data_IF_669011227502
#
_entry.id   IF_669011227502
#
_cell.length_a   1.000
_cell.length_b   1.000
_cell.length_c   1.000
_cell.angle_alpha   90.00
_cell.angle_beta   90.00
_cell.angle_gamma   90.00
#
_symmetry.space_group_name_H-M   'P 1'
#
loop_
_entity.id
_entity.type
_entity.pdbx_description
1 polymer ?
#
# COMPACT_ATOMS: atom_id res chain seq x y z
N UNK A 1 57.31 -34.27 17.90
CA UNK A 1 56.61 -35.01 17.31
C UNK A 1 55.44 -34.20 16.30
N UNK A 2 55.36 -33.77 14.93
CA UNK A 2 54.31 -32.90 14.46
C UNK A 2 53.59 -33.98 13.82
N UNK A 3 52.40 -33.39 14.03
CA UNK A 3 51.10 -34.24 13.40
C UNK A 3 50.74 -32.64 12.39
N UNK A 4 50.69 -33.14 11.34
CA UNK A 4 50.35 -32.38 10.17
C UNK A 4 49.01 -33.01 9.86
N UNK A 5 47.56 -31.74 9.80
CA UNK A 5 46.45 -32.20 9.38
C UNK A 5 45.76 -31.75 7.84
N UNK A 6 45.53 -32.48 7.19
CA UNK A 6 45.33 -32.24 5.62
C UNK A 6 44.23 -31.03 5.37
N UNK A 7 44.45 -29.77 4.16
CA UNK A 7 42.98 -29.33 4.20
C UNK A 7 42.43 -29.95 3.58
N UNK A 8 40.93 -29.39 3.38
CA UNK A 8 39.93 -30.62 2.14
C UNK A 8 39.96 -29.19 0.91
N UNK A 9 39.55 -30.29 -0.28
CA UNK A 9 39.65 -29.86 -1.79
C UNK A 9 38.37 -28.58 -1.78
N UNK A 10 38.90 -27.93 -2.89
CA UNK A 10 38.13 -27.43 -3.62
C UNK A 10 36.68 -27.90 -4.09
N UNK A 11 35.23 -27.92 -4.03
CA UNK A 11 34.41 -28.68 -4.37
C UNK A 11 33.66 -26.85 -5.37
N UNK A 12 33.91 -26.70 -6.34
CA UNK A 12 33.03 -25.97 -7.40
C UNK A 12 31.01 -26.43 -7.55
N UNK A 13 30.78 -24.79 -6.91
CA UNK A 13 29.48 -25.14 -6.99
C UNK A 13 28.96 -24.29 -8.33
N UNK A 14 28.61 -24.43 -9.30
CA UNK A 14 28.14 -23.62 -9.88
C UNK A 14 26.57 -23.28 -9.42
N UNK A 15 26.59 -22.22 -9.33
CA UNK A 15 25.50 -21.30 -9.47
C UNK A 15 24.57 -20.50 -10.06
N UNK A 16 23.76 -21.32 -10.78
CA UNK A 16 22.56 -21.75 -11.83
C UNK A 16 22.06 -20.12 -11.35
N UNK A 17 22.69 -18.88 -11.64
CA UNK A 17 21.82 -17.81 -11.52
C UNK A 17 20.65 -17.60 -12.78
N UNK A 18 19.25 -18.08 -12.89
CA UNK A 18 18.25 -17.71 -13.49
C UNK A 18 17.83 -16.31 -13.05
N UNK A 19 18.65 -15.15 -13.13
CA UNK A 19 18.31 -14.06 -12.82
C UNK A 19 15.93 -13.96 -13.85
N UNK A 20 15.31 -13.38 -12.80
CA UNK A 20 13.88 -13.00 -13.50
C UNK A 20 14.23 -11.84 -14.15
N UNK A 21 14.24 -12.11 -15.63
CA UNK A 21 13.91 -10.83 -16.14
C UNK A 21 13.05 -9.86 -16.17
N UNK A 22 13.07 -8.57 -15.28
CA UNK A 22 12.27 -7.59 -15.36
C UNK A 22 11.43 -7.47 -16.57
N UNK A 23 10.38 -8.11 -16.83
CA UNK A 23 9.81 -7.26 -18.22
C UNK A 23 9.46 -5.36 -18.33
N UNK A 24 10.69 -5.13 -19.51
CA UNK A 24 10.56 -3.58 -19.94
C UNK A 24 8.64 -3.45 -19.71
N UNK A 25 7.87 -2.51 -18.87
CA UNK A 25 6.59 -2.13 -19.62
C UNK A 25 6.78 -1.10 -20.45
N UNK A 26 6.85 -1.18 -21.99
CA UNK A 26 6.62 -0.44 -22.47
C UNK A 26 5.66 0.33 -22.66
N UNK A 27 5.60 2.06 -23.53
CA UNK A 27 4.15 2.93 -23.88
C UNK A 27 3.54 1.97 -24.78
N UNK A 28 3.36 0.84 -25.21
CA UNK A 28 2.34 0.18 -25.76
C UNK A 28 1.98 -0.86 -24.99
N UNK A 29 2.21 -0.99 -24.10
CA UNK A 29 1.85 -2.14 -23.07
C UNK A 29 0.24 -0.75 -21.90
N UNK A 30 1.23 -0.26 -21.72
CA UNK A 30 0.71 0.88 -21.24
C UNK A 30 -0.88 1.49 -21.31
N UNK A 31 -0.96 1.95 -22.95
CA UNK A 31 -1.87 1.61 -23.65
C UNK A 31 -2.76 0.98 -24.20
N UNK A 32 -2.50 -0.54 -24.34
CA UNK A 32 -2.93 -1.41 -24.19
C UNK A 32 -4.02 -1.69 -22.92
N UNK A 33 -3.41 -1.23 -21.49
CA UNK A 33 -4.12 -1.89 -20.56
C UNK A 33 -4.96 -0.95 -20.46
N UNK A 34 -5.32 0.36 -21.34
CA UNK A 34 -6.22 1.62 -20.95
C UNK A 34 -7.40 0.98 -22.52
N UNK A 35 -7.27 0.22 -23.19
CA UNK A 35 -7.73 -0.02 -24.64
C UNK A 35 -8.72 -1.50 -24.66
N UNK A 36 -8.56 -2.18 -23.69
CA UNK A 36 -9.51 -3.17 -23.62
C UNK A 36 -10.52 -3.53 -23.56
N UNK A 37 -11.38 -2.69 -23.71
CA UNK A 37 -12.48 -2.26 -23.28
C UNK A 37 -13.93 -1.96 -24.35
N UNK A 38 -13.38 -1.51 -25.34
CA UNK A 38 -13.99 -1.74 -26.73
C UNK A 38 -14.18 -2.76 -27.81
N UNK A 39 -15.09 -3.64 -27.73
CA UNK A 39 -15.06 -4.19 -28.90
C UNK A 39 -15.36 -5.92 -28.83
N UNK A 40 -17.28 -6.10 -28.42
CA UNK A 40 -17.94 -7.11 -28.48
C UNK A 40 -18.93 -7.14 -28.84
N UNK A 41 -18.90 -6.98 -30.31
CA UNK A 41 -20.13 -7.40 -31.16
C UNK A 41 -19.31 -8.31 -32.65
N UNK A 42 -19.64 -9.34 -32.79
CA UNK A 42 -19.04 -9.80 -34.35
C UNK A 42 -19.80 -11.35 -35.08
N UNK A 43 -20.29 -11.74 -35.98
CA UNK A 43 -21.37 -12.62 -35.58
C UNK A 43 -20.53 -14.19 -36.30
N UNK A 44 -21.96 -15.07 -35.58
CA UNK A 44 -22.12 -16.22 -36.21
C UNK A 44 -21.07 -17.12 -37.37
N UNK A 45 -20.94 -17.95 -37.39
CA UNK A 45 -20.06 -19.08 -37.54
C UNK A 45 -20.28 -20.64 -37.60
N UNK A 46 -21.18 -20.98 -38.25
CA UNK A 46 -21.54 -22.60 -39.34
C UNK A 46 -20.56 -23.53 -38.01
N UNK A 47 -21.58 -24.43 -37.29
CA UNK A 47 -21.42 -25.62 -37.04
C UNK A 47 -21.08 -26.88 -37.89
N UNK A 48 -20.09 -27.73 -38.21
CA UNK A 48 -19.84 -29.34 -38.63
C UNK A 48 -20.87 -29.94 -37.92
N UNK A 49 -21.27 -31.17 -38.96
CA UNK A 49 -22.30 -32.21 -38.60
C UNK A 49 -21.48 -33.15 -37.91
N UNK A 50 -22.13 -33.42 -37.13
CA UNK A 50 -21.76 -35.01 -36.05
C UNK A 50 -21.97 -36.34 -36.27
N UNK A 51 -21.55 -37.24 -35.92
CA UNK A 51 -21.70 -38.53 -36.02
C UNK A 51 -22.27 -39.17 -34.77
N UNK A 52 -23.13 -39.82 -34.86
CA UNK A 52 -23.96 -40.39 -33.13
C UNK A 52 -23.21 -41.27 -32.77
N UNK A 53 -23.09 -41.49 -31.33
CA UNK A 53 -22.20 -42.14 -30.66
C UNK A 53 -23.23 -43.24 -30.06
N UNK A 54 -22.69 -44.20 -29.08
CA UNK A 54 -23.50 -45.21 -28.87
C UNK A 54 -23.99 -45.05 -27.24
N UNK A 55 -25.19 -45.88 -26.97
CA UNK A 55 -25.66 -45.31 -25.45
C UNK A 55 -24.63 -45.51 -24.28
N UNK A 56 -23.83 -46.04 -24.44
CA UNK A 56 -22.89 -46.70 -23.09
C UNK A 56 -21.84 -45.51 -23.49
N UNK A 57 -21.68 -44.98 -24.60
CA UNK A 57 -20.51 -43.47 -24.50
C UNK A 57 -21.41 -42.54 -23.64
N UNK A 58 -22.87 -42.56 -23.75
CA UNK A 58 -23.24 -41.40 -23.49
C UNK A 58 -23.36 -41.14 -21.62
N UNK A 59 -23.67 -42.12 -21.02
CA UNK A 59 -23.58 -42.16 -19.96
C UNK A 59 -22.04 -41.93 -18.94
N UNK A 60 -21.09 -42.22 -19.77
CA UNK A 60 -19.91 -41.43 -19.43
C UNK A 60 -19.57 -40.65 -19.48
N UNK A 61 -19.92 -39.98 -20.14
CA UNK A 61 -19.54 -38.55 -21.16
C UNK A 61 -20.21 -37.25 -20.03
N UNK A 62 -21.46 -37.75 -20.05
CA UNK A 62 -22.63 -37.32 -19.42
C UNK A 62 -22.30 -36.85 -18.15
N UNK A 63 -21.77 -38.02 -17.26
CA UNK A 63 -21.63 -37.73 -15.96
C UNK A 63 -20.38 -36.46 -15.74
N UNK A 64 -19.38 -36.74 -16.63
CA UNK A 64 -18.11 -35.44 -16.90
C UNK A 64 -18.81 -34.18 -17.24
N UNK A 65 -19.42 -34.30 -18.20
CA UNK A 65 -20.46 -32.78 -18.45
C UNK A 65 -21.29 -32.67 -17.85
N UNK A 66 -21.70 -33.08 -17.01
CA UNK A 66 -22.17 -32.29 -16.01
C UNK A 66 -21.74 -31.82 -14.44
N UNK A 67 -20.90 -32.23 -14.55
CA UNK A 67 -19.88 -32.22 -13.11
C UNK A 67 -19.24 -31.05 -13.74
N UNK A 68 -18.29 -30.83 -14.68
CA UNK A 68 -17.80 -29.06 -15.12
C UNK A 68 -19.07 -28.79 -15.18
N UNK A 69 -20.17 -28.72 -15.93
CA UNK A 69 -21.11 -27.49 -15.41
C UNK A 69 -21.98 -27.53 -14.70
N UNK A 70 -21.40 -28.08 -13.27
CA UNK A 70 -22.05 -27.64 -12.31
C UNK A 70 -20.53 -27.12 -11.51
N UNK A 71 -19.69 -27.47 -12.12
CA UNK A 71 -18.00 -26.56 -11.79
C UNK A 71 -17.96 -25.17 -12.25
N UNK A 72 -18.60 -25.39 -13.07
CA UNK A 72 -18.56 -23.71 -13.97
C UNK A 72 -19.58 -22.87 -13.85
N UNK A 73 -20.69 -23.44 -13.66
CA UNK A 73 -21.46 -22.61 -13.08
C UNK A 73 -21.27 -22.27 -11.80
N UNK A 74 -21.24 -23.14 -10.30
CA UNK A 74 -20.69 -22.53 -9.13
C UNK A 74 -19.72 -21.85 -9.48
N UNK A 75 -18.89 -21.80 -10.23
CA UNK A 75 -17.50 -20.80 -10.03
C UNK A 75 -17.80 -19.87 -11.10
N UNK A 76 -18.82 -19.76 -11.58
CA UNK A 76 -18.82 -18.33 -12.46
C UNK A 76 -19.85 -18.07 -11.57
N UNK A 77 -20.82 -18.15 -10.34
CA UNK A 77 -21.94 -17.68 -9.98
C UNK A 77 -20.82 -16.96 -8.72
N UNK A 78 -19.92 -17.92 -7.95
CA UNK A 78 -19.06 -17.71 -7.40
C UNK A 78 -17.89 -16.09 -7.80
N UNK A 79 -17.85 -16.66 -9.27
CA UNK A 79 -17.01 -15.48 -9.78
C UNK A 79 -17.80 -13.74 -10.23
N UNK A 80 -19.80 -14.15 -10.14
CA UNK A 80 -20.46 -13.23 -10.54
C UNK A 80 -20.78 -12.47 -9.32
N UNK A 81 -20.87 -13.59 -8.31
CA UNK A 81 -20.63 -13.04 -6.63
C UNK A 81 -19.59 -12.27 -6.39
N UNK A 82 -18.75 -12.76 -6.85
CA UNK A 82 -17.23 -12.01 -6.35
C UNK A 82 -16.69 -10.42 -7.38
N UNK A 83 -17.54 -10.66 -8.63
CA UNK A 83 -17.73 -9.36 -9.41
C UNK A 83 -18.72 -8.02 -8.59
N UNK A 84 -19.14 -8.36 -7.80
CA UNK A 84 -20.54 -8.04 -7.02
C UNK A 84 -20.41 -6.21 -7.70
N UNK A 85 -21.11 -5.61 -8.19
CA UNK A 85 -21.60 -4.62 -8.65
C UNK A 85 -22.62 -4.46 -7.55
N UNK A 86 -21.80 -3.63 -6.19
CA UNK A 86 -22.03 -3.76 -4.73
C UNK A 86 -23.28 -2.45 -5.47
N UNK A 87 -24.83 -3.10 -5.09
CA UNK A 87 -25.53 -2.34 -4.84
C UNK A 87 -25.92 -1.25 -4.10
N UNK A 88 -26.67 -0.54 -4.59
CA UNK A 88 -26.89 1.00 -4.29
C UNK A 88 -27.44 0.91 -2.69
N UNK A 89 -26.96 -0.08 -1.52
CA UNK A 89 -28.10 -0.60 -0.84
C UNK A 89 -27.03 -1.35 -0.01
N UNK A 90 -26.17 -2.40 -0.16
CA UNK A 90 -25.20 -2.90 -0.11
C UNK A 90 -24.06 -2.44 0.93
N UNK A 91 -23.87 -2.83 2.06
CA UNK A 91 -22.42 -1.91 3.03
C UNK A 91 -21.19 -2.23 2.18
N UNK A 92 -20.66 -1.08 2.01
CA UNK A 92 -19.30 -0.66 1.69
C UNK A 92 -18.27 -1.63 2.77
N UNK A 93 -17.74 -2.36 2.54
CA UNK A 93 -16.55 -2.95 3.49
C UNK A 93 -15.34 -1.91 3.18
N UNK A 94 -14.96 -1.07 3.78
CA UNK A 94 -13.57 -0.87 4.56
C UNK A 94 -12.40 -1.50 5.47
N UNK A 95 -11.20 -1.67 4.79
CA UNK A 95 -10.23 -2.45 5.60
C UNK A 95 -9.51 -1.73 6.13
N UNK A 96 -9.27 -2.17 7.76
CA UNK A 96 -8.60 -1.30 8.38
C UNK A 96 -7.17 -2.50 8.56
N UNK A 97 -6.25 -1.40 8.85
CA UNK A 97 -4.81 -2.41 8.91
C UNK A 97 -4.28 -2.68 10.21
N UNK A 98 -5.01 -1.91 11.80
CA UNK A 98 -4.45 -1.72 12.95
C UNK A 98 -3.15 -0.62 13.38
N UNK A 99 -3.39 0.62 12.13
CA UNK A 99 -2.24 1.95 12.12
C UNK A 99 -2.96 2.74 12.89
N UNK A 100 -2.20 3.53 13.73
CA UNK A 100 -3.36 4.72 14.31
C UNK A 100 -2.97 5.99 12.86
N UNK A 101 -2.45 5.95 12.04
CA UNK A 101 -2.50 6.92 11.13
C UNK A 101 -3.90 6.56 10.34
N UNK A 102 -5.07 5.66 10.32
CA UNK A 102 -6.14 5.66 10.07
C UNK A 102 -7.45 6.31 11.18
N UNK A 103 -6.75 7.15 12.09
CA UNK A 103 -7.87 8.22 12.82
C UNK A 103 -8.97 9.14 11.99
N UNK A 104 -8.41 9.10 10.52
CA UNK A 104 -9.62 9.76 9.91
C UNK A 104 -10.82 9.03 9.77
N UNK A 105 -10.30 7.46 9.44
CA UNK A 105 -11.17 6.95 9.07
C UNK A 105 -12.48 6.54 10.12
N UNK A 106 -11.68 6.10 11.33
CA UNK A 106 -12.07 5.99 12.45
C UNK A 106 -13.06 7.59 12.92
N UNK A 107 -12.28 8.42 12.55
CA UNK A 107 -13.30 9.47 13.35
C UNK A 107 -14.55 9.73 12.12
N UNK A 108 -14.69 9.28 10.58
CA UNK A 108 -15.43 9.61 9.95
C UNK A 108 -16.52 8.03 9.99
N UNK A 109 -16.18 7.25 10.11
CA UNK A 109 -17.16 6.00 10.76
C UNK A 109 -17.81 6.32 11.99
N UNK A 110 -17.60 6.62 13.07
CA UNK A 110 -17.77 6.90 14.38
C UNK A 110 -18.76 8.05 15.07
N UNK A 111 -18.34 9.06 14.03
CA UNK A 111 -19.02 10.68 13.86
C UNK A 111 -20.09 10.70 13.23
N UNK A 112 -20.60 9.01 12.18
CA UNK A 112 -21.40 8.99 11.24
C UNK A 112 -21.39 9.81 9.83
N UNK A 113 -19.76 10.55 10.02
CA UNK A 113 -20.16 11.31 8.30
C UNK A 113 -20.68 10.28 7.24
N UNK A 114 -20.22 9.01 7.24
CA UNK A 114 -20.42 8.22 6.42
C UNK A 114 -22.04 8.20 6.05
N UNK A 115 -22.85 7.59 7.43
CA UNK A 115 -24.16 8.01 7.05
C UNK A 115 -25.28 9.25 6.84
N UNK A 116 -24.26 10.22 7.30
CA UNK A 116 -24.73 11.42 6.92
C UNK A 116 -24.60 11.56 5.21
N UNK A 117 -23.74 11.06 4.51
CA UNK A 117 -23.58 10.86 3.01
C UNK A 117 -24.48 10.03 2.73
N UNK A 118 -25.40 9.30 3.48
CA UNK A 118 -26.23 7.84 3.02
C UNK A 118 -25.40 6.98 2.53
N UNK A 119 -24.05 6.65 3.25
CA UNK A 119 -23.72 5.37 2.66
C UNK A 119 -23.16 4.37 4.13
N UNK A 120 -23.71 3.11 3.75
CA UNK A 120 -23.86 1.99 4.85
C UNK A 120 -22.17 1.54 4.45
N UNK A 121 -21.33 1.98 5.44
CA UNK A 121 -19.87 1.62 5.65
C UNK A 121 -19.94 0.44 6.48
N UNK A 122 -19.15 -0.33 6.86
CA UNK A 122 -18.67 -1.50 7.66
C UNK A 122 -16.98 -1.40 7.62
N UNK A 123 -16.53 -1.56 8.69
CA UNK A 123 -14.98 -1.70 8.80
C UNK A 123 -15.35 -3.88 9.30
N UNK A 124 -13.51 -3.58 8.50
CA UNK A 124 -13.25 -5.26 8.26
C UNK A 124 -11.14 -4.81 8.94
N UNK A 125 -11.19 -6.32 9.34
CA UNK A 125 -9.86 -6.63 9.61
C UNK A 125 -9.43 -7.32 8.40
N UNK A 126 -8.76 -7.16 8.31
CA UNK A 126 -7.62 -8.43 7.26
C UNK A 126 -6.84 -9.44 7.84
N UNK A 127 -7.47 -10.87 7.46
CA UNK A 127 -6.69 -11.64 7.70
C UNK A 127 -5.05 -11.47 8.08
N UNK A 128 -4.56 -12.27 8.92
CA UNK A 128 -2.88 -12.41 9.01
C UNK A 128 -2.21 -12.56 7.96
N UNK A 129 -2.65 -12.94 6.51
CA UNK A 129 -1.88 -13.72 5.53
C UNK A 129 -2.49 -12.80 4.27
N UNK A 130 -3.31 -11.74 4.72
CA UNK A 130 -3.74 -11.23 3.52
C UNK A 130 -3.39 -9.63 3.29
N UNK A 131 -2.39 -9.13 2.51
CA UNK A 131 -2.48 -7.88 2.13
C UNK A 131 -3.47 -6.99 1.96
N UNK A 132 -3.06 -5.60 2.59
CA UNK A 132 -4.78 -4.82 2.13
C UNK A 132 -4.73 -4.45 0.97
N UNK A 133 -3.88 -4.20 -0.10
CA UNK A 133 -3.95 -3.64 -0.85
C UNK A 133 -4.45 -4.51 -2.19
N UNK A 134 -3.98 -5.84 -2.02
CA UNK A 134 -4.95 -7.42 -2.58
C UNK A 134 -5.82 -7.35 -2.56
N UNK A 135 -6.50 -7.58 -1.56
CA UNK A 135 -7.73 -7.47 -0.98
C UNK A 135 -8.84 -6.04 -1.48
N UNK A 136 -8.37 -4.81 -1.50
CA UNK A 136 -8.88 -3.54 -2.38
C UNK A 136 -8.67 -3.99 -4.40
N UNK A 137 -7.72 -4.06 -4.56
CA UNK A 137 -7.78 -4.42 -5.82
C UNK A 137 -8.32 -5.67 -6.47
N UNK A 138 -8.67 -6.67 -5.26
CA UNK A 138 -9.75 -7.80 -5.56
C UNK A 138 -10.80 -7.30 -5.82
N UNK A 139 -11.31 -5.97 -5.00
CA UNK A 139 -12.90 -5.74 -4.95
C UNK A 139 -13.60 -6.33 -3.52
N UNK A 140 -12.92 -7.30 -2.76
CA UNK A 140 -13.09 -7.56 -1.56
C UNK A 140 -13.32 -6.70 -0.46
N UNK A 141 -12.57 -5.41 -0.35
CA UNK A 141 -12.49 -4.38 0.47
C UNK A 141 -12.73 -3.05 -0.70
N UNK A 142 -13.95 -1.89 -0.58
CA UNK A 142 -14.17 -1.04 -1.38
C UNK A 142 -13.07 0.21 -1.32
N UNK A 143 -12.05 0.11 -0.22
CA UNK A 143 -11.30 1.01 0.00
C UNK A 143 -10.58 0.82 1.36
N UNK A 144 -9.05 1.54 1.68
CA UNK A 144 -8.60 1.74 2.81
C UNK A 144 -7.64 2.99 2.74
N UNK A 145 -7.37 3.05 3.94
CA UNK A 145 -5.98 3.87 4.23
C UNK A 145 -4.90 3.86 3.72
N UNK A 146 -4.40 4.38 3.60
CA UNK A 146 -2.93 3.88 3.30
C UNK A 146 -1.90 4.97 2.99
N UNK A 147 -0.47 4.83 3.99
CA UNK A 147 0.80 5.47 2.54
C UNK A 147 0.68 5.37 1.11
N UNK A 148 0.64 6.68 1.33
CA UNK A 148 0.48 6.48 -0.33
C UNK A 148 1.51 6.03 -1.56
N UNK A 149 2.72 6.26 -0.93
CA UNK A 149 4.09 5.50 -1.37
C UNK A 149 4.08 4.15 -1.64
N UNK A 150 3.20 3.22 -1.06
CA UNK A 150 3.63 2.15 -0.63
C UNK A 150 2.22 1.49 -1.63
N UNK A 151 1.84 2.29 -2.35
CA UNK A 151 0.14 2.38 -3.29
C UNK A 151 0.93 2.53 -4.94
N UNK A 152 1.69 3.67 -4.79
CA UNK A 152 1.89 3.84 -6.31
C UNK A 152 2.28 3.06 -7.42
N UNK A 153 3.47 2.06 -6.54
CA UNK A 153 3.90 0.97 -7.32
C UNK A 153 2.92 -0.14 -7.74
N UNK A 154 2.33 -0.92 -6.74
CA UNK A 154 1.27 -1.99 -6.65
C UNK A 154 0.38 -0.94 -8.21
N UNK A 155 -0.07 -0.07 -7.93
CA UNK A 155 -1.36 0.89 -8.79
C UNK A 155 -0.50 0.49 -10.33
N UNK A 156 0.69 1.49 -10.43
CA UNK A 156 1.75 1.17 -11.71
C UNK A 156 1.68 -0.14 -12.60
N UNK A 157 1.69 -0.79 -11.63
CA UNK A 157 1.90 -2.50 -11.59
C UNK A 157 0.56 -3.25 -11.84
N UNK A 158 -1.07 -2.49 -12.67
CA UNK A 158 -1.69 -3.27 -12.11
C UNK A 158 -3.32 -3.40 -11.58
N UNK A 159 -2.10 -3.02 -10.25
CA UNK A 159 -3.12 -3.38 -9.21
C UNK A 159 -4.52 -2.61 -9.44
N UNK A 160 -5.62 -3.05 -9.16
CA UNK A 160 -7.44 -2.15 -9.69
C UNK A 160 -7.59 -1.58 -8.39
N UNK A 161 -6.59 -0.18 -8.44
CA UNK A 161 -7.14 0.59 -7.37
C UNK A 161 -6.64 2.03 -7.40
N UNK A 162 -7.46 2.79 -7.06
CA UNK A 162 -7.23 3.95 -7.26
C UNK A 162 -7.03 5.27 -6.41
N UNK A 163 -6.18 6.19 -5.98
CA UNK A 163 -6.03 6.90 -4.65
C UNK A 163 -6.98 8.02 -5.13
N UNK A 164 -7.82 8.68 -3.80
CA UNK A 164 -8.57 9.62 -4.48
C UNK A 164 -8.48 11.19 -3.60
N UNK A 165 -7.66 11.22 -2.30
CA UNK A 165 -7.42 12.63 -1.49
C UNK A 165 -6.17 12.14 -0.35
N UNK A 166 -5.32 13.18 -0.01
CA UNK A 166 -5.08 12.71 0.79
C UNK A 166 -5.27 13.33 2.41
N UNK A 167 -5.15 12.35 3.38
CA UNK A 167 -5.64 12.44 4.20
C UNK A 167 -4.97 13.50 5.57
N UNK A 168 -3.78 12.88 5.97
CA UNK A 168 -2.80 13.75 6.50
C UNK A 168 -1.19 13.30 6.37
N UNK A 169 0.08 14.36 7.10
CA UNK A 169 1.35 14.11 7.13
C UNK A 169 1.81 13.91 8.21
N UNK A 170 2.91 13.33 8.44
CA UNK A 170 3.74 13.37 9.65
C UNK A 170 4.29 11.76 10.05
N UNK A 171 3.70 10.81 9.30
CA UNK A 171 3.91 9.52 10.00
C UNK A 171 4.95 8.36 9.65
N UNK A 172 5.27 8.98 8.73
CA UNK A 172 6.92 8.59 8.60
C UNK A 172 8.14 8.86 9.55
N UNK A 173 8.91 8.60 10.10
CA UNK A 173 10.60 8.42 10.69
C UNK A 173 11.54 7.80 10.31
N UNK A 174 12.80 8.63 10.43
CA UNK A 174 14.09 8.40 10.52
C UNK A 174 14.58 9.05 11.71
N UNK A 175 15.23 8.02 12.33
CA UNK A 175 15.26 8.23 14.13
C UNK A 175 16.68 7.25 14.19
N UNK A 176 17.26 8.08 14.92
CA UNK A 176 18.81 7.65 15.51
C UNK A 176 18.94 7.95 17.36
N UNK A 177 19.67 7.49 17.54
CA UNK A 177 20.29 7.12 19.30
C UNK A 177 20.06 8.89 19.76
N UNK A 178 19.91 8.59 20.96
CA UNK A 178 19.68 10.20 21.36
C UNK A 178 20.99 11.24 21.48
N UNK A 179 22.35 10.61 21.67
CA UNK A 179 23.44 10.96 22.04
C UNK A 179 24.27 10.98 20.64
N UNK A 180 23.57 10.24 19.53
CA UNK A 180 24.74 10.27 18.12
C UNK A 180 25.19 11.36 17.59
N UNK A 181 26.20 11.05 16.77
CA UNK A 181 26.81 12.04 15.78
C UNK A 181 25.84 12.15 14.76
N UNK A 182 24.59 11.77 14.54
CA UNK A 182 24.15 12.07 13.30
C UNK A 182 23.13 13.09 13.17
N UNK A 183 23.07 14.39 12.95
CA UNK A 183 22.08 15.80 12.45
C UNK A 183 22.00 15.91 11.40
N UNK A 184 21.95 15.67 10.26
CA UNK A 184 22.10 15.37 9.00
C UNK A 184 21.63 14.33 8.09
N UNK A 185 20.79 14.28 7.08
CA UNK A 185 20.49 12.65 6.32
C UNK A 185 21.99 12.59 5.81
N UNK A 186 23.05 13.38 5.19
CA UNK A 186 24.18 13.27 4.80
C UNK A 186 25.42 12.40 5.81
N UNK A 187 24.90 12.44 7.08
CA UNK A 187 26.12 12.03 7.73
C UNK A 187 25.58 10.73 8.46
N UNK A 188 24.66 10.35 7.68
CA UNK A 188 24.38 8.36 7.85
C UNK A 188 25.00 7.88 6.22
N UNK A 189 25.99 8.52 5.55
CA UNK A 189 26.40 7.86 4.36
C UNK A 189 27.45 6.94 5.24
N UNK A 190 27.82 5.87 4.74
CA UNK A 190 28.61 4.52 5.49
C UNK A 190 27.84 3.74 6.82
N UNK A 191 26.59 4.38 7.13
CA UNK A 191 25.80 3.52 8.43
C UNK A 191 24.94 2.45 7.98
N UNK A 192 24.67 1.49 8.99
CA UNK A 192 23.38 0.49 8.94
C UNK A 192 22.29 1.17 9.46
N UNK A 193 21.40 1.42 8.01
CA UNK A 193 19.85 1.28 8.63
C UNK A 193 18.83 0.25 8.33
N UNK A 194 18.48 0.44 10.06
CA UNK A 194 17.05 -0.46 9.94
C UNK A 194 15.80 -0.27 9.36
N UNK A 195 15.22 -1.10 8.65
CA UNK A 195 14.00 -1.11 7.95
C UNK A 195 13.16 -2.37 8.39
N UNK A 196 11.96 -1.60 7.85
CA UNK A 196 10.69 -3.27 7.99
C UNK A 196 10.88 -4.09 6.74
N UNK A 197 10.86 -3.11 5.59
CA UNK A 197 11.33 -4.22 4.21
C UNK A 197 11.81 -2.75 3.20
N UNK A 198 12.59 -3.13 2.52
CA UNK A 198 12.45 -2.24 1.26
C UNK A 198 11.94 -2.01 0.08
N UNK A 199 10.88 -2.62 0.75
CA UNK A 199 9.16 -2.20 -0.19
C UNK A 199 8.28 -1.34 0.97
N UNK A 200 8.95 -0.63 1.58
CA UNK A 200 8.06 -0.36 2.56
C UNK A 200 7.89 1.26 2.38
N UNK A 201 6.93 2.21 2.65
CA UNK A 201 6.63 3.53 2.74
C UNK A 201 8.17 4.26 3.17
N UNK A 202 8.34 4.09 3.90
CA UNK A 202 9.62 5.07 4.62
C UNK A 202 10.62 4.42 4.18
N UNK A 203 11.15 3.39 3.97
CA UNK A 203 12.23 3.31 2.90
C UNK A 203 12.39 4.36 1.62
N UNK A 204 11.09 3.95 0.90
CA UNK A 204 10.51 4.71 -0.40
C UNK A 204 10.59 6.42 -0.33
N UNK A 205 10.35 6.94 1.00
CA UNK A 205 10.29 7.65 1.09
C UNK A 205 12.07 8.52 1.36
N UNK A 206 12.94 8.11 2.56
CA UNK A 206 13.57 8.56 3.00
C UNK A 206 14.70 8.71 2.40
N UNK A 207 14.28 7.13 1.03
CA UNK A 207 15.83 6.84 0.29
C UNK A 207 15.84 8.31 -0.70
N UNK A 208 14.74 8.76 -1.16
CA UNK A 208 15.02 9.90 -2.16
C UNK A 208 15.21 11.28 -1.03
N UNK A 209 15.50 11.42 0.19
CA UNK A 209 15.64 12.34 1.02
C UNK A 209 17.57 12.35 1.18
N UNK A 210 17.95 10.63 1.27
CA UNK A 210 19.28 10.62 1.17
C UNK A 210 19.66 10.00 0.13
N UNK A 211 19.27 10.25 -0.77
CA UNK A 211 19.66 10.30 -2.65
C UNK A 211 19.97 12.20 -2.56
N UNK A 212 19.40 12.55 -2.38
CA UNK A 212 19.18 14.08 -2.95
C UNK A 212 20.60 15.13 -1.20
N UNK A 213 20.89 13.73 -0.93
CA UNK A 213 21.57 14.60 0.47
C UNK A 213 23.37 13.81 -0.68
N UNK A 214 23.24 13.32 -1.54
CA UNK A 214 24.49 12.66 -2.29
C UNK A 214 25.08 10.90 -1.52
N UNK A 215 23.94 10.51 -0.82
CA UNK A 215 23.99 8.72 -0.57
C UNK A 215 23.50 8.28 -1.76
N UNK A 216 24.51 7.55 -2.51
CA UNK A 216 23.48 6.16 -2.84
C UNK A 216 23.26 5.46 -2.13
N UNK A 217 21.58 4.74 -2.39
CA UNK A 217 20.64 4.42 -1.69
C UNK A 217 20.65 2.90 -2.09
N UNK A 218 21.17 2.53 -3.07
CA UNK A 218 21.27 1.31 -3.54
C UNK A 218 21.45 0.12 -2.66
N UNK A 219 20.05 -1.36 -2.38
CA UNK A 219 20.75 -1.87 -1.69
C UNK A 219 21.76 -3.01 -2.12
N UNK A 220 22.21 -2.99 -3.18
CA UNK A 220 22.93 -3.72 -3.55
C UNK A 220 24.34 -3.57 -4.33
N UNK A 221 24.71 -2.50 -3.36
CA UNK A 221 26.18 -1.86 -3.35
C UNK A 221 26.33 -0.23 -3.10
N UNK A 222 25.39 0.14 -2.88
CA UNK A 222 25.09 1.49 -1.97
C UNK A 222 25.97 2.45 -0.96
N UNK A 223 26.24 3.14 -0.41
CA UNK A 223 26.85 3.62 0.52
C UNK A 223 26.31 3.67 1.75
N UNK A 224 24.65 3.01 2.07
CA UNK A 224 24.03 2.09 3.00
C UNK A 224 24.10 0.69 3.40
N UNK A 225 24.25 0.42 4.28
CA UNK A 225 24.25 -1.17 4.63
C UNK A 225 22.56 -1.41 5.25
N UNK A 226 21.85 -1.68 4.53
CA UNK A 226 20.05 -1.97 4.95
C UNK A 226 20.14 -2.80 5.45
N UNK A 227 19.26 -2.95 6.59
CA UNK A 227 19.08 -4.42 7.65
C UNK A 227 17.71 -4.50 7.72
N UNK A 228 17.10 -5.61 7.08
CA UNK A 228 15.97 -5.56 7.46
C UNK A 228 15.50 -6.03 9.22
N UNK A 229 14.49 -5.61 9.66
CA UNK A 229 14.22 -5.76 11.32
C UNK A 229 12.37 -5.38 11.48
N UNK A 230 12.09 -6.41 11.84
CA UNK A 230 10.85 -5.98 12.43
C UNK A 230 10.39 -5.27 12.63
N UNK A 231 9.04 -4.44 12.16
CA UNK A 231 8.84 -3.34 12.90
C UNK A 231 8.69 -2.87 14.14
N UNK A 232 8.26 -3.67 15.39
CA UNK A 232 8.44 -3.72 16.31
C UNK A 232 9.48 -3.52 17.41
N UNK A 233 10.45 -4.72 16.60
CA UNK A 233 11.97 -4.74 16.88
C UNK A 233 12.52 -3.80 16.69
N UNK A 234 12.46 -2.26 16.01
CA UNK A 234 13.42 -1.12 15.35
C UNK A 234 13.82 -0.99 16.17
N UNK A 235 13.07 -0.48 17.64
CA UNK A 235 13.85 0.10 18.80
C UNK A 235 14.92 -0.04 19.39
N UNK A 236 14.85 -1.82 19.49
CA UNK A 236 15.44 -2.66 20.24
C UNK A 236 16.58 -2.54 19.33
N UNK A 237 16.58 -2.87 17.87
CA UNK A 237 17.86 -2.82 17.35
C UNK A 237 18.79 -1.61 17.32
N UNK A 238 18.01 -0.56 17.60
CA UNK A 238 18.85 0.63 17.66
C UNK A 238 19.84 0.78 18.88
N UNK A 239 18.81 0.67 20.27
CA UNK A 239 19.38 0.51 21.23
C UNK A 239 20.13 -0.48 21.77
N UNK A 240 20.12 -1.83 20.87
CA UNK A 240 21.86 -2.94 20.80
C UNK A 240 22.81 -2.37 20.15
N UNK A 241 22.56 -0.86 19.38
CA UNK A 241 23.71 -0.74 18.43
C UNK A 241 23.97 -2.04 17.24
N UNK A 242 23.07 -1.99 16.96
CA UNK A 242 23.10 -3.43 15.90
C UNK A 242 22.50 -2.10 14.65
N UNK A 243 21.83 -1.47 14.76
CA UNK A 243 22.07 -0.02 13.43
C UNK A 243 21.97 1.14 13.97
N UNK A 244 22.40 1.92 13.56
CA UNK A 244 23.22 3.63 13.48
C UNK A 244 21.68 4.14 13.48
N UNK A 245 20.84 4.28 12.57
CA UNK A 245 19.42 4.73 12.42
C UNK A 245 18.19 3.84 12.03
N UNK A 246 17.37 4.02 12.49
CA UNK A 246 16.27 3.63 11.54
C UNK A 246 14.86 4.16 11.17
N UNK A 247 14.31 3.44 10.66
CA UNK A 247 12.97 4.37 9.77
C UNK A 247 12.21 3.55 9.59
N UNK A 248 10.79 4.23 10.17
CA UNK A 248 9.24 3.04 9.62
C UNK A 248 7.90 4.20 9.89
N UNK A 249 7.10 3.83 9.97
CA UNK A 249 5.67 4.12 9.80
C UNK A 249 5.66 4.17 12.04
N UNK A 250 4.52 5.45 12.18
CA UNK A 250 4.04 5.43 13.45
C UNK A 250 3.44 4.12 13.58
N UNK A 251 3.66 3.82 15.45
CA UNK A 251 4.33 4.46 16.69
C UNK A 251 5.50 3.61 16.55
N UNK A 252 6.05 2.69 15.99
CA UNK A 252 7.26 2.07 16.38
C UNK A 252 8.56 2.99 15.83
N UNK A 253 8.88 3.42 15.39
CA UNK A 253 10.32 4.85 15.31
C UNK A 253 9.90 5.98 16.68
N UNK A 254 9.00 6.17 16.62
CA UNK A 254 8.74 6.89 17.74
C UNK A 254 8.24 6.62 19.55
N UNK A 255 8.85 5.30 19.91
CA UNK A 255 8.38 4.71 21.06
C UNK A 255 9.51 4.99 21.41
N UNK A 256 10.84 4.94 20.77
CA UNK A 256 12.32 4.92 21.63
C UNK A 256 12.11 6.78 21.49
N UNK A 257 11.69 7.48 21.19
CA UNK A 257 12.01 8.89 21.34
C UNK A 257 10.75 9.31 22.21
N UNK A 258 9.89 8.62 22.77
CA UNK A 258 8.83 9.17 23.47
C UNK A 258 9.56 8.72 24.98
N UNK A 259 10.59 7.71 25.05
CA UNK A 259 11.18 6.90 26.41
C UNK A 259 12.22 8.02 26.40
N UNK A 260 12.70 8.29 25.41
CA UNK A 260 14.03 9.96 25.53
C UNK A 260 15.39 8.53 25.45
N UNK A 261 15.42 7.81 24.41
CA UNK A 261 16.38 6.50 24.30
C UNK A 261 17.61 7.62 23.05
N UNK A 262 16.13 8.17 22.13
CA UNK A 262 16.68 8.41 20.31
C UNK A 262 15.72 9.59 20.33
N UNK A 263 16.32 10.18 19.08
CA UNK A 263 15.90 11.35 18.73
C UNK A 263 15.07 11.17 17.32
N UNK A 264 14.46 12.13 16.93
CA UNK A 264 14.07 12.71 15.28
C UNK A 264 15.27 13.10 14.39
N UNK A 265 15.80 12.16 13.56
CA UNK A 265 16.30 13.22 12.55
C UNK A 265 15.53 13.58 11.24
N UNK A 266 14.92 13.17 11.31
CA UNK A 266 13.88 13.59 9.96
C UNK A 266 12.55 12.96 10.31
N UNK A 267 11.38 13.64 9.41
CA UNK A 267 10.02 13.27 8.89
C UNK A 267 9.57 13.62 7.85
N UNK A 268 8.66 13.29 7.10
CA UNK A 268 7.56 13.41 6.10
C UNK A 268 7.17 15.02 6.55
N UNK A 269 7.30 16.07 6.24
CA UNK A 269 6.80 17.42 6.22
C UNK A 269 5.57 17.56 6.30
N UNK A 270 4.99 18.46 7.59
CA UNK A 270 3.38 18.55 7.93
C UNK A 270 2.57 19.36 6.72
N UNK A 271 3.71 19.49 5.10
CA UNK A 271 2.51 19.99 4.33
C UNK A 271 3.02 18.83 2.84
N UNK A 272 3.49 17.50 3.67
CA UNK A 272 3.81 16.63 2.23
C UNK A 272 2.53 15.33 2.91
N UNK A 273 1.48 14.71 2.00
CA UNK A 273 0.88 14.22 2.55
C UNK A 273 1.66 12.46 2.79
N UNK A 274 1.19 12.04 3.45
CA UNK A 274 1.47 10.56 4.19
C UNK A 274 0.76 9.67 3.70
N UNK A 275 -0.80 9.59 4.13
CA UNK A 275 -1.69 9.11 4.50
C UNK A 275 -3.09 9.56 3.20
N UNK A 276 -3.45 8.66 2.39
CA UNK A 276 -4.28 8.79 1.77
C UNK A 276 -5.22 7.55 1.59
N UNK A 277 -6.68 8.32 0.92
CA UNK A 277 -7.70 7.41 0.34
C UNK A 277 -7.51 6.18 -0.85
N UNK A 278 -7.08 5.00 -0.77
CA UNK A 278 -6.67 4.20 -1.64
C UNK A 278 -8.52 3.57 -1.88
N UNK A 279 -8.96 3.57 -3.10
CA UNK A 279 -10.61 2.89 -3.83
C UNK A 279 -9.80 1.81 -4.64
N UNK A 280 -10.86 0.72 -4.59
CA UNK A 280 -11.18 -0.05 -6.12
C UNK A 280 -11.45 0.68 -7.22
N UNK A 281 -10.43 0.42 -8.12
CA UNK A 281 -10.58 0.97 -9.40
C UNK A 281 -12.05 0.66 -10.08
N UNK A 282 -12.78 -0.52 -10.23
CA UNK A 282 -14.29 -0.73 -10.22
C UNK A 282 -15.30 0.08 -9.60
N UNK A 283 -14.56 0.28 -8.30
CA UNK A 283 -15.87 0.70 -7.56
C UNK A 283 -15.56 2.52 -8.16
N UNK A 284 -14.72 2.95 -8.69
CA UNK A 284 -14.10 4.56 -8.80
C UNK A 284 -15.23 4.41 -9.85
N UNK A 285 -14.91 3.69 -11.16
CA UNK A 285 -15.31 3.79 -12.32
C UNK A 285 -16.88 3.71 -12.45
N UNK A 286 -17.51 2.45 -11.86
CA UNK A 286 -18.78 2.47 -11.87
C UNK A 286 -19.66 3.05 -10.93
N UNK A 287 -19.57 3.56 -9.74
CA UNK A 287 -20.33 4.06 -8.87
C UNK A 287 -19.73 5.46 -8.66
N UNK A 288 -18.90 6.43 -9.25
CA UNK A 288 -18.01 8.09 -9.24
C UNK A 288 -18.79 8.72 -8.26
N UNK A 289 -20.19 8.85 -8.20
CA UNK A 289 -20.80 9.51 -7.25
C UNK A 289 -20.84 9.27 -5.40
N UNK A 290 -20.83 7.77 -5.28
CA UNK A 290 -20.56 6.93 -4.02
C UNK A 290 -18.65 7.29 -3.59
N UNK A 291 -18.24 6.72 -4.58
CA UNK A 291 -16.91 7.27 -4.48
C UNK A 291 -16.58 8.43 -4.30
N UNK A 292 -16.82 9.27 -4.84
CA UNK A 292 -16.70 10.73 -4.62
C UNK A 292 -17.46 11.30 -3.14
N UNK A 293 -18.83 10.62 -2.58
CA UNK A 293 -19.42 10.82 -1.03
C UNK A 293 -18.19 9.84 0.16
N UNK A 294 -18.15 8.78 -0.55
CA UNK A 294 -17.19 8.22 0.34
C UNK A 294 -15.71 8.98 0.73
N UNK A 295 -15.00 9.53 -0.01
CA UNK A 295 -13.96 10.53 0.30
C UNK A 295 -14.28 11.46 0.67
N UNK A 296 -15.63 12.27 0.43
CA UNK A 296 -15.68 13.67 0.94
C UNK A 296 -15.65 13.41 2.56
N UNK A 297 -16.93 12.33 3.12
CA UNK A 297 -16.89 12.14 4.25
C UNK A 297 -15.95 11.64 5.09
N UNK A 298 -14.92 11.00 4.38
CA UNK A 298 -13.48 10.46 5.44
C UNK A 298 -12.47 11.96 5.25
N UNK A 299 -12.45 12.59 3.91
CA UNK A 299 -11.86 14.04 4.37
C UNK A 299 -13.02 14.96 5.26
N UNK A 300 -14.13 14.74 5.63
CA UNK A 300 -14.35 15.43 7.16
C UNK A 300 -14.27 14.42 8.16
N UNK A 301 -13.63 13.78 8.14
CA UNK A 301 -12.83 12.72 9.00
C UNK A 301 -11.70 13.08 9.40
N UNK A 302 -10.75 13.38 8.62
CA UNK A 302 -9.98 13.83 8.72
C UNK A 302 -9.42 15.15 9.57
N UNK A 303 -10.50 16.39 8.80
CA UNK A 303 -10.58 17.50 9.56
C UNK A 303 -11.11 17.79 11.03
N UNK A 304 -12.04 16.54 11.18
CA UNK A 304 -12.57 16.08 12.70
C UNK A 304 -11.21 16.13 13.61
N UNK A 305 -10.31 15.78 13.26
CA UNK A 305 -9.34 14.61 14.05
C UNK A 305 -8.49 15.75 15.08
N UNK A 306 -7.63 16.58 14.40
CA UNK A 306 -6.96 17.99 15.32
C UNK A 306 -7.73 18.20 16.30
N UNK A 307 -8.95 18.90 16.37
CA UNK A 307 -9.76 19.10 17.20
C UNK A 307 -10.64 17.88 19.01
N UNK A 308 -10.22 17.39 18.76
CA UNK A 308 -11.24 15.86 19.09
C UNK A 308 -9.62 14.43 19.46
N UNK A 309 -8.48 15.07 19.28
CA UNK A 309 -7.27 13.73 19.27
C UNK A 309 -7.65 12.90 20.46
N UNK A 310 -7.81 12.95 22.03
CA UNK A 310 -8.14 12.27 22.91
C UNK A 310 -8.98 11.32 22.84
N UNK A 311 -10.67 12.38 21.73
CA UNK A 311 -11.63 11.40 21.73
C UNK A 311 -11.37 9.80 20.61
N UNK A 312 -11.02 10.90 19.89
CA UNK A 312 -10.10 9.56 18.41
C UNK A 312 -9.50 8.32 19.21
N UNK A 313 -7.77 8.82 19.59
CA UNK A 313 -7.52 8.26 20.37
C UNK A 313 -8.63 7.01 21.59
N UNK A 314 -9.23 7.24 22.09
CA UNK A 314 -9.59 6.87 22.87
C UNK A 314 -11.11 5.54 22.11
N UNK A 315 -11.58 6.09 21.02
CA UNK A 315 -12.08 5.53 19.89
C UNK A 315 -10.97 4.07 19.11
N UNK A 316 -9.97 4.84 18.92
CA UNK A 316 -8.77 3.99 18.51
C UNK A 316 -8.52 2.75 19.68
N UNK A 317 -8.48 2.73 20.57
CA UNK A 317 -8.12 1.61 22.01
C UNK A 317 -9.51 0.84 22.51
N UNK A 318 -10.41 1.77 22.49
CA UNK A 318 -11.79 0.88 23.15
C UNK A 318 -12.25 -0.21 22.00
N UNK A 319 -12.08 0.24 21.13
CA UNK A 319 -12.45 -1.18 19.74
C UNK A 319 -11.44 -1.42 18.98
N UNK A 320 -10.44 -1.82 19.89
CA UNK A 320 -8.95 -2.55 19.49
C UNK A 320 -8.50 -2.18 17.87
N UNK A 321 -8.80 -0.95 17.44
CA UNK A 321 -8.38 -0.67 16.02
C UNK A 321 -6.55 -0.36 16.11
N UNK A 322 -5.99 -0.35 17.54
CA UNK A 322 -4.84 0.07 17.26
C UNK A 322 -3.97 -1.03 19.04
N UNK A 323 -2.67 -1.75 18.94
CA UNK A 323 -2.09 -2.37 19.53
C UNK A 323 -1.25 -1.23 20.96
N UNK A 324 -2.02 0.42 20.69
CA UNK A 324 -1.00 0.84 21.64
C UNK A 324 -1.54 1.46 22.78
N UNK A 325 -1.09 1.72 23.86
CA UNK A 325 -2.22 2.52 24.94
C UNK A 325 -2.70 3.71 24.46
N UNK A 326 -3.45 4.49 24.89
CA UNK A 326 -4.31 5.82 24.75
C UNK A 326 -3.13 6.87 24.97
N UNK A 327 -2.42 7.48 25.64
CA UNK A 327 -1.63 8.15 25.65
C UNK A 327 -0.52 8.21 24.73
N UNK A 328 0.12 7.13 24.15
CA UNK A 328 0.55 6.99 22.93
C UNK A 328 0.19 6.96 21.84
N UNK A 329 -1.13 6.99 21.85
CA UNK A 329 -2.05 7.60 20.45
C UNK A 329 -2.23 8.58 20.25
N UNK A 330 -2.42 9.45 21.57
CA UNK A 330 -2.51 11.00 21.45
C UNK A 330 -1.66 11.67 20.94
N UNK A 331 -0.09 11.41 21.77
CA UNK A 331 1.20 11.59 21.47
C UNK A 331 1.35 11.82 20.19
N UNK A 332 1.35 10.46 19.28
CA UNK A 332 1.60 10.14 17.67
C UNK A 332 0.59 11.12 16.94
N UNK A 333 -0.68 11.33 17.44
CA UNK A 333 -1.65 12.08 16.84
C UNK A 333 -1.42 13.36 16.70
N UNK A 334 -0.68 13.84 17.67
CA UNK A 334 -0.34 15.29 17.87
C UNK A 334 0.64 15.76 16.90
N UNK A 335 1.19 14.53 16.42
CA UNK A 335 2.68 15.29 15.51
C UNK A 335 1.96 15.02 13.90
N UNK A 336 0.45 14.76 13.53
CA UNK A 336 0.55 14.89 12.32
C UNK A 336 0.12 16.29 11.94
N UNK A 337 -0.22 15.99 10.84
CA UNK A 337 -0.49 17.40 9.90
C UNK A 337 -1.63 16.83 9.38
N UNK A 338 -2.76 17.36 10.10
CA UNK A 338 -4.10 17.05 9.36
C UNK A 338 -4.99 18.19 8.65
N UNK A 339 -4.25 18.35 7.19
CA UNK A 339 -4.67 18.84 6.17
C UNK A 339 -5.23 18.29 4.76
N UNK A 340 -5.87 17.51 5.34
CA UNK A 340 -6.91 16.74 4.04
C UNK A 340 -7.48 17.05 3.22
N UNK A 341 -7.08 16.87 1.42
CA UNK A 341 -7.37 17.26 0.72
C UNK A 341 -7.15 16.57 -0.64
N UNK A 342 -8.24 16.51 -1.43
CA UNK A 342 -8.25 16.29 -2.59
C UNK A 342 -7.53 17.01 -3.72
N UNK A 343 -7.44 17.94 -4.16
CA UNK A 343 -6.90 19.20 -5.06
C UNK A 343 -5.22 19.05 -4.66
N UNK A 344 -4.52 19.33 -3.54
CA UNK A 344 -3.81 19.26 -2.60
C UNK A 344 -2.57 17.91 -3.37
N UNK A 345 -3.45 16.90 -2.75
CA UNK A 345 -3.10 15.53 -3.09
C UNK A 345 -2.85 15.43 -4.44
N UNK A 346 -3.48 15.65 -5.09
CA UNK A 346 -3.21 15.12 -6.83
C UNK A 346 -2.15 16.16 -7.32
N UNK A 347 -2.19 17.07 -6.97
CA UNK A 347 -1.10 17.77 -7.59
C UNK A 347 0.67 18.15 -6.42
N UNK A 348 0.20 17.91 -5.05
CA UNK A 348 1.75 16.73 -4.76
C UNK A 348 2.39 15.28 -5.67
N UNK A 349 1.47 14.69 -5.85
CA UNK A 349 2.00 12.90 -6.96
C UNK A 349 2.57 13.03 -7.84
N UNK A 350 2.30 14.20 -8.89
CA UNK A 350 3.17 14.09 -9.89
C UNK A 350 4.76 14.85 -9.67
N UNK A 351 4.72 16.13 -8.99
CA UNK A 351 6.30 15.95 -8.40
C UNK A 351 6.93 14.83 -7.67
N UNK A 352 5.94 14.04 -6.80
CA UNK A 352 6.47 12.81 -6.10
C UNK A 352 6.99 11.82 -6.90
N UNK A 353 6.32 11.35 -8.01
CA UNK A 353 6.69 10.72 -9.15
C UNK A 353 8.17 10.91 -9.69
N UNK A 354 8.31 11.83 -10.20
CA UNK A 354 9.84 12.56 -10.77
C UNK A 354 10.57 12.18 -9.43
N UNK A 355 10.56 12.29 -8.67
CA UNK A 355 11.30 11.83 -7.51
C UNK A 355 11.43 10.65 -7.45
N UNK A 356 10.50 9.50 -7.56
CA UNK A 356 10.84 7.87 -7.46
C UNK A 356 11.30 7.91 -8.88
N UNK A 357 11.05 8.44 -10.22
CA UNK A 357 12.15 8.16 -11.38
C UNK A 357 13.27 8.93 -11.05
N UNK A 358 13.79 9.87 -10.37
CA UNK A 358 15.36 10.11 -10.36
C UNK A 358 16.09 8.93 -9.37
N UNK A 359 15.31 8.16 -8.23
CA UNK A 359 15.52 7.32 -7.29
C UNK A 359 16.01 6.19 -8.21
N UNK A 360 15.17 5.90 -8.98
CA UNK A 360 15.38 4.49 -9.82
C UNK A 360 13.70 3.79 -9.05
N UNK A 361 13.56 3.82 -8.30
CA UNK A 361 11.78 3.61 -7.92
C UNK A 361 10.85 3.01 -8.80
N UNK A 362 10.60 3.82 -9.76
CA UNK A 362 10.24 3.75 -10.50
C UNK A 362 10.91 3.75 -12.19
N UNK A 363 10.97 2.84 -12.59
CA UNK A 363 11.79 2.95 -13.87
C UNK A 363 10.89 2.57 -15.17
N UNK A 364 10.28 3.74 -15.25
CA UNK A 364 9.14 3.81 -16.67
C UNK A 364 9.40 4.79 -17.53
N UNK A 365 9.53 4.83 -19.09
CA UNK A 365 9.64 6.36 -19.90
C UNK A 365 8.35 7.33 -20.23
N UNK A 366 7.32 6.60 -19.31
CA UNK A 366 5.81 7.39 -19.17
C UNK A 366 5.87 8.71 -18.63
N UNK A 367 5.14 9.61 -18.66
CA UNK A 367 5.53 10.88 -18.39
C UNK A 367 4.84 10.55 -16.63
N UNK A 368 5.18 11.52 -15.50
CA UNK A 368 4.89 11.28 -14.34
C UNK A 368 3.45 12.30 -14.18
N UNK A 369 3.19 13.03 -15.22
CA UNK A 369 1.57 13.47 -15.37
C UNK A 369 0.82 12.26 -16.06
N UNK A 370 1.27 11.20 -16.77
CA UNK A 370 0.47 10.25 -17.34
C UNK A 370 0.34 8.99 -15.94
N UNK A 371 1.73 8.84 -15.14
CA UNK A 371 1.38 7.93 -13.68
C UNK A 371 0.38 8.60 -12.87
N UNK A 372 0.53 10.02 -12.83
CA UNK A 372 -0.55 10.36 -11.61
C UNK A 372 -1.78 10.39 -12.00
N UNK A 373 -2.07 10.61 -13.16
CA UNK A 373 -3.04 10.27 -13.98
C UNK A 373 -4.23 8.73 -13.78
N UNK A 374 -3.02 7.87 -13.86
CA UNK A 374 -2.77 6.72 -13.88
C UNK A 374 -3.34 6.25 -12.56
N UNK A 375 -3.05 6.13 -11.13
CA UNK A 375 -2.59 6.37 -9.87
C UNK A 375 -3.86 7.07 -9.29
N UNK A 376 -4.15 8.83 -9.48
CA UNK A 376 -5.12 9.33 -8.68
C UNK A 376 -6.49 9.77 -9.69
N UNK A 377 -7.44 9.11 -9.08
CA UNK A 377 -8.84 9.37 -9.69
C UNK A 377 -9.39 11.33 -9.54
N UNK A 378 -9.34 11.72 -10.37
CA UNK A 378 -10.19 12.91 -10.22
C UNK A 378 -12.04 13.16 -10.00
N UNK A 379 -12.40 12.92 -9.00
CA UNK A 379 -13.65 12.80 -8.71
C UNK A 379 -14.68 14.22 -8.46
N UNK A 380 -13.77 15.31 -9.18
CA UNK A 380 -14.05 16.54 -9.03
C UNK A 380 -14.62 16.91 -7.95
N UNK A 381 -13.80 16.07 -6.32
CA UNK A 381 -13.95 17.34 -5.19
C UNK A 381 -13.33 18.53 -5.28
N UNK A 382 -14.25 19.33 -4.42
CA UNK A 382 -13.69 20.67 -4.30
C UNK A 382 -13.68 21.57 -2.61
N UNK A 383 -12.45 21.63 -2.60
CA UNK A 383 -11.33 21.39 -1.19
C UNK A 383 -11.60 23.29 -0.64
#
# INVERSE_FOLDING_TARGET
MSKTVPSPSSASSSSDSSLLKKDEVTAENAAEILAADDDADGPDAEAPRRNRPSRRTLLTVGGLAAATALGAGAYLTIRRTNQGVIGAHEALPLVIGGDICAAPLYAAYHKGFFDDAGLKVTLARTQQTEDTKDGVGAGKYIGAPGIFFSWLEPIYNGLNARLTAGLHAGCLRLVVGKDSQYHHLADLKGTTIGVPSLSSSAFAYFAIGLSEAGINVDPDGGDITWRTVDADSLGTALADGQVDAIMGSDPAPLLPVFNGTARELANNDAEEFCCSVALNGDFVKKQPKEAKALTEAWLKGSAYVPDHIDEIAKIEVDNDYVAADQDVVVRVLKTYGFKASASRFRAAIEPGIEKFKTTGFITSDVSAQSLTNAVVADLGIKD
#
